data_IF_489582924278
#
_entry.id   IF_489582924278
#
_cell.length_a   1.000
_cell.length_b   1.000
_cell.length_c   1.000
_cell.angle_alpha   90.00
_cell.angle_beta   90.00
_cell.angle_gamma   90.00
#
_symmetry.space_group_name_H-M   'P 1'
#
loop_
_entity.id
_entity.type
_entity.pdbx_description
1 polymer ?
#
# COMPACT_ATOMS: atom_id res chain seq x y z
N UNK A 1 15.28 14.02 -4.14
CA UNK A 1 15.17 12.53 -4.10
C UNK A 1 14.77 11.88 -4.94
N UNK A 2 16.00 10.61 -5.30
CA UNK A 2 15.44 9.66 -6.72
C UNK A 2 13.95 8.86 -6.53
N UNK A 3 12.96 9.09 -7.47
CA UNK A 3 11.86 8.30 -7.00
C UNK A 3 12.35 6.68 -6.82
N UNK A 4 13.31 5.95 -7.09
CA UNK A 4 13.85 4.74 -6.55
C UNK A 4 14.03 4.68 -5.41
N UNK A 5 14.71 5.34 -4.75
CA UNK A 5 14.77 5.44 -3.14
C UNK A 5 13.95 5.93 -2.76
N UNK A 6 12.74 6.47 -3.01
CA UNK A 6 11.95 6.60 -2.42
C UNK A 6 10.79 5.27 -2.42
N UNK A 7 10.63 4.95 -3.38
CA UNK A 7 9.52 3.71 -3.91
C UNK A 7 9.94 2.92 -3.15
N UNK A 8 11.32 2.54 -2.95
CA UNK A 8 11.95 1.64 -2.30
C UNK A 8 11.54 1.26 -0.35
N UNK A 9 12.03 2.93 -0.37
CA UNK A 9 11.29 3.13 1.30
C UNK A 9 9.83 2.43 1.57
N UNK A 10 8.79 3.14 0.38
CA UNK A 10 7.72 2.58 0.71
C UNK A 10 7.06 1.41 0.40
N UNK A 11 7.84 0.83 -0.53
CA UNK A 11 7.81 -1.32 -0.54
C UNK A 11 7.91 -1.62 0.52
N UNK A 12 8.85 -0.78 1.31
CA UNK A 12 9.56 -1.93 2.71
C UNK A 12 8.46 -1.71 3.31
N UNK A 13 8.08 -0.03 3.71
CA UNK A 13 7.08 0.39 4.67
C UNK A 13 5.61 -0.41 4.28
N UNK A 14 5.09 -0.93 3.48
CA UNK A 14 3.87 -1.52 2.77
C UNK A 14 4.03 -3.01 3.23
N UNK A 15 5.12 -3.39 2.83
CA UNK A 15 5.62 -4.93 3.46
C UNK A 15 5.66 -5.18 4.66
N UNK A 16 6.23 -4.26 5.35
CA UNK A 16 5.70 -4.12 7.05
C UNK A 16 4.54 -4.14 7.25
N UNK A 17 3.82 -3.17 7.36
CA UNK A 17 2.23 -2.79 7.58
C UNK A 17 1.26 -4.25 6.95
N UNK A 18 1.62 -4.21 6.16
CA UNK A 18 1.24 -6.00 5.44
C UNK A 18 1.23 -7.24 6.62
N UNK A 19 2.76 -7.72 6.80
CA UNK A 19 2.96 -8.38 7.77
C UNK A 19 1.67 -7.61 9.10
N UNK A 20 2.36 -6.59 9.98
CA UNK A 20 1.89 -6.72 10.72
C UNK A 20 0.13 -6.62 11.13
N UNK A 21 -0.56 -6.53 9.65
CA UNK A 21 -1.92 -6.49 9.96
C UNK A 21 -2.44 -8.06 9.49
N UNK A 22 -1.81 -8.57 9.02
CA UNK A 22 -2.29 -9.90 8.17
C UNK A 22 -1.58 -10.84 8.43
N UNK A 23 -0.77 -11.03 8.85
CA UNK A 23 0.97 -11.83 9.65
C UNK A 23 1.16 -12.68 8.56
N UNK A 24 0.98 -12.34 7.35
CA UNK A 24 1.27 -13.02 6.41
C UNK A 24 2.60 -12.01 5.48
N UNK A 25 3.87 -13.08 5.26
CA UNK A 25 4.57 -12.07 3.94
C UNK A 25 4.40 -12.27 2.77
N UNK A 26 4.49 -11.14 2.31
CA UNK A 26 4.46 -11.34 0.87
C UNK A 26 5.40 -11.62 -0.09
N UNK A 27 7.05 -11.48 0.46
CA UNK A 27 8.14 -11.77 -0.24
C UNK A 27 7.70 -11.41 -1.23
N UNK A 28 8.91 -12.05 -2.32
CA UNK A 28 9.10 -11.80 -3.65
C UNK A 28 8.05 -12.02 -4.50
N UNK A 29 6.78 -12.76 -4.51
CA UNK A 29 5.57 -13.46 -5.01
C UNK A 29 4.50 -11.62 -5.56
N UNK A 30 5.04 -10.32 -4.75
CA UNK A 30 3.97 -9.43 -5.09
C UNK A 30 5.17 -8.55 -5.40
N UNK A 31 4.16 -7.65 -6.43
CA UNK A 31 4.94 -6.06 -6.65
C UNK A 31 4.01 -4.61 -6.65
N UNK A 32 4.95 -4.11 -6.06
CA UNK A 32 4.55 -3.27 -5.18
C UNK A 32 4.52 -1.64 -6.37
N UNK A 33 3.17 -1.10 -6.20
CA UNK A 33 3.34 0.12 -7.03
C UNK A 33 2.90 1.17 -6.41
N UNK A 34 3.86 1.99 -6.60
CA UNK A 34 3.98 3.33 -5.87
C UNK A 34 3.52 4.53 -6.63
N UNK A 35 2.24 5.60 -5.71
CA UNK A 35 1.92 6.53 -6.86
C UNK A 35 1.44 7.68 -6.11
N UNK A 36 2.53 9.01 -6.25
CA UNK A 36 1.74 10.02 -5.30
C UNK A 36 1.11 10.56 -5.72
N UNK A 37 0.12 11.10 -4.78
CA UNK A 37 -0.82 11.90 -5.16
C UNK A 37 -1.13 13.30 -4.49
N UNK A 38 -1.60 14.45 -5.70
CA UNK A 38 -1.60 15.94 -5.12
C UNK A 38 -2.76 15.75 -4.20
N UNK A 39 -3.59 15.44 -4.41
CA UNK A 39 -4.93 14.95 -3.37
C UNK A 39 -5.65 13.84 -3.79
N UNK A 40 -6.72 13.40 -2.79
CA UNK A 40 -7.49 12.53 -3.27
C UNK A 40 -9.06 13.48 -3.82
N UNK A 41 -9.90 12.71 -4.61
CA UNK A 41 -11.33 13.56 -5.24
C UNK A 41 -12.10 12.88 -3.74
N UNK A 42 -13.20 13.95 -3.78
CA UNK A 42 -13.86 13.54 -2.42
C UNK A 42 -15.04 12.60 -2.65
N UNK A 43 -15.19 11.74 -3.62
CA UNK A 43 -15.81 10.65 -4.35
C UNK A 43 -15.30 9.61 -3.50
N UNK A 44 -13.62 9.58 -3.17
CA UNK A 44 -12.98 8.74 -2.85
C UNK A 44 -12.98 8.83 -1.25
N UNK A 45 -13.91 9.70 -0.64
CA UNK A 45 -13.89 9.68 0.66
C UNK A 45 -14.86 8.39 1.13
N UNK A 46 -16.10 8.02 0.72
CA UNK A 46 -17.31 7.11 0.87
C UNK A 46 -16.06 6.11 1.11
N UNK A 47 -14.90 5.46 0.11
CA UNK A 47 -14.26 4.62 -0.30
C UNK A 47 -13.23 4.31 1.06
N UNK A 48 -12.51 5.75 1.28
CA UNK A 48 -11.81 5.62 2.45
C UNK A 48 -12.30 5.37 3.88
N UNK A 49 -13.55 5.62 3.81
CA UNK A 49 -14.04 5.53 5.41
C UNK A 49 -13.88 3.94 5.61
N UNK A 50 -14.73 3.26 4.30
CA UNK A 50 -14.86 1.77 4.24
C UNK A 50 -13.43 0.68 4.86
N UNK A 51 -12.23 1.50 4.46
CA UNK A 51 -10.78 1.60 4.68
C UNK A 51 -10.68 1.11 6.17
N UNK A 52 -9.57 0.66 6.80
CA UNK A 52 -9.08 0.11 7.78
C UNK A 52 -7.90 1.74 7.82
N UNK A 53 -8.36 1.59 8.99
CA UNK A 53 -7.23 2.83 9.72
C UNK A 53 -6.16 2.40 10.27
N UNK A 54 -5.02 3.17 10.52
CA UNK A 54 -3.91 2.87 10.95
C UNK A 54 -2.78 4.03 11.22
N UNK A 55 -2.28 4.07 12.44
CA UNK A 55 -1.44 5.32 12.41
C UNK A 55 0.31 4.73 13.21
N UNK A 56 1.27 5.56 13.15
CA UNK A 56 2.73 5.47 13.45
C UNK A 56 3.01 6.57 13.83
N UNK A 57 3.56 6.49 15.10
CA UNK A 57 4.38 7.78 15.63
C UNK A 57 3.02 8.92 15.83
N UNK A 58 2.41 8.67 16.70
CA UNK A 58 1.20 9.47 16.62
C UNK A 58 0.63 9.61 15.61
N UNK A 59 0.90 10.65 14.64
CA UNK A 59 -0.06 11.07 13.56
C UNK A 59 1.30 11.97 12.86
N UNK A 60 2.45 10.53 12.55
CA UNK A 60 3.47 11.32 11.62
C UNK A 60 3.61 10.32 10.55
N UNK A 61 2.88 9.38 10.60
CA UNK A 61 1.99 8.16 9.42
C UNK A 61 0.99 8.21 9.63
N UNK A 62 -0.12 8.44 8.80
CA UNK A 62 -1.42 7.97 9.05
C UNK A 62 -1.76 7.18 7.56
N UNK A 63 -2.14 6.13 7.99
CA UNK A 63 -2.94 5.43 6.87
C UNK A 63 -4.01 4.39 6.31
N UNK A 64 -4.80 4.36 5.32
CA UNK A 64 -6.01 3.81 5.18
C UNK A 64 -5.37 2.12 4.22
N UNK A 65 -6.00 1.05 4.73
CA UNK A 65 -5.82 -0.07 3.59
C UNK A 65 -7.35 -0.67 4.08
N UNK A 66 -6.68 -1.61 2.85
CA UNK A 66 -7.58 -3.10 2.86
C UNK A 66 -6.96 -4.04 1.97
N UNK A 67 -7.11 -5.38 1.94
CA UNK A 67 -6.83 -6.46 1.45
C UNK A 67 -8.00 -7.03 0.48
N UNK A 68 -8.08 -7.49 -1.06
CA UNK A 68 -8.99 -8.10 -1.53
C UNK A 68 -8.98 -9.24 -0.82
N UNK A 69 -10.86 -9.61 -1.23
CA UNK A 69 -11.28 -10.83 -0.79
C UNK A 69 -10.87 -11.91 -1.00
N UNK A 70 -10.85 -11.83 -2.57
CA UNK A 70 -10.81 -12.93 -3.46
C UNK A 70 -8.69 -13.31 -3.92
N UNK A 71 -8.29 -12.58 -3.49
CA UNK A 71 -6.61 -12.56 -3.53
C UNK A 71 -6.22 -12.08 -1.94
N UNK A 72 -5.15 -12.81 -1.12
CA UNK A 72 -4.55 -12.29 -0.18
C UNK A 72 -2.96 -12.06 -0.18
N UNK A 73 -3.22 -11.37 -1.75
CA UNK A 73 -2.00 -11.05 -2.02
C UNK A 73 -1.80 -9.51 -2.84
N UNK A 74 -3.31 -9.35 -2.66
CA UNK A 74 -3.41 -7.76 -3.30
C UNK A 74 -4.13 -6.85 -2.14
N UNK A 75 -4.01 -5.61 -2.30
CA UNK A 75 -4.12 -5.06 -1.58
C UNK A 75 -3.62 -3.33 -1.71
N UNK A 76 -4.87 -2.23 -1.35
CA UNK A 76 -4.71 -1.03 -1.41
C UNK A 76 -4.23 0.16 0.15
N UNK A 77 -3.85 0.63 -0.12
CA UNK A 77 -2.87 1.44 1.06
C UNK A 77 -2.82 3.09 0.65
N UNK A 78 -3.72 3.53 1.25
CA UNK A 78 -3.46 5.48 1.33
C UNK A 78 -2.82 5.58 2.41
N UNK A 79 -1.49 6.39 2.15
CA UNK A 79 -0.31 6.53 3.43
C UNK A 79 -0.55 8.06 3.13
N UNK A 80 -0.41 8.86 4.33
CA UNK A 80 -0.42 10.50 4.88
C UNK A 80 1.25 10.06 5.63
N UNK A 81 1.88 11.18 5.51
CA UNK A 81 3.27 11.12 5.82
C UNK A 81 3.07 12.75 6.12
N UNK A 82 3.37 12.79 7.26
CA UNK A 82 3.16 14.28 8.50
C UNK A 82 2.00 15.32 7.62
N UNK A 83 0.82 14.68 7.99
CA UNK A 83 -0.38 15.50 7.05
C UNK A 83 -0.08 16.29 5.42
N UNK A 84 0.75 15.93 5.24
CA UNK A 84 1.43 16.59 3.52
C UNK A 84 1.36 15.83 2.57
N UNK A 85 2.42 14.72 2.53
CA UNK A 85 2.32 13.61 1.63
C UNK A 85 2.32 12.90 1.63
N UNK A 86 0.83 12.82 0.16
CA UNK A 86 -0.35 11.61 0.28
C UNK A 86 0.53 10.41 -0.96
N UNK A 87 0.37 9.60 -0.45
CA UNK A 87 0.78 8.63 -1.84
C UNK A 87 -0.19 7.33 -1.49
N UNK A 88 -0.55 6.50 -2.86
CA UNK A 88 -0.98 5.34 -3.03
C UNK A 88 -0.13 4.28 -3.17
N UNK A 89 -0.24 3.35 -2.37
CA UNK A 89 0.41 2.24 -2.67
C UNK A 89 -0.47 1.14 -3.36
N UNK A 90 0.01 0.13 -4.00
CA UNK A 90 -0.92 -1.26 -4.23
C UNK A 90 0.11 -2.44 -4.59
N UNK A 91 -0.28 -3.37 -3.84
CA UNK A 91 0.71 -4.74 -3.82
C UNK A 91 -0.39 -5.27 -4.89
N UNK A 92 0.59 -6.07 -5.86
CA UNK A 92 0.01 -6.73 -6.83
C UNK A 92 0.30 -8.31 -6.93
N UNK A 93 -0.28 -9.36 -7.33
CA UNK A 93 0.34 -11.05 -6.90
C UNK A 93 0.78 -10.86 -8.61
N UNK A 94 2.37 -11.22 -8.47
CA UNK A 94 2.93 -11.13 -10.12
C UNK A 94 2.08 -12.56 -10.05
N UNK A 95 0.95 -12.58 -11.28
CA UNK A 95 1.28 -13.89 -12.36
C UNK A 95 1.84 -14.51 -12.80
N UNK A 96 2.29 -15.90 -12.35
CA UNK A 96 3.51 -16.64 -12.55
C UNK A 96 3.79 -16.76 -14.19
N UNK A 97 4.64 -16.50 -15.03
CA UNK A 97 5.07 -17.13 -16.13
C UNK A 97 4.77 -18.22 -16.61
N UNK A 98 3.72 -18.87 -16.79
CA UNK A 98 3.50 -20.35 -17.53
C UNK A 98 4.42 -20.25 -18.41
N UNK A 99 5.49 -20.98 -17.51
CA UNK A 99 6.38 -21.57 -19.01
C UNK A 99 5.26 -22.60 -19.92
N UNK A 100 5.10 -22.07 -21.42
CA UNK A 100 4.71 -23.37 -22.30
C UNK A 100 5.55 -23.79 -22.01
N UNK A 101 5.76 -25.41 -21.74
CA UNK A 101 6.44 -26.16 -22.46
C UNK A 101 5.80 -27.08 -23.58
#
# INVERSE_FOLDING_TARGET
>A
MSVKAHNAVLDRTVRGLYFHHFHQVLGTRVSCRVRPLISLPVEFNSILNLMNLGSIGGDSLVYRYNRASDSHLDSLWVILFYKRYLVLVETRSKKGRKKSA
#
